data_IF_323258934086
#
_entry.id   IF_323258934086
#
_cell.length_a   1.000
_cell.length_b   1.000
_cell.length_c   1.000
_cell.angle_alpha   90.00
_cell.angle_beta   90.00
_cell.angle_gamma   90.00
#
_symmetry.space_group_name_H-M   'P 1'
#
loop_
_entity.id
_entity.type
_entity.pdbx_description
1 polymer ?
#
# COMPACT_ATOMS: atom_id res chain seq x y z
N UNK A 1 -30.88 67.45 -75.48
CA UNK A 1 -31.85 65.99 -75.33
C UNK A 1 -31.08 65.31 -75.78
N UNK A 2 -30.98 64.03 -75.23
CA UNK A 2 -30.67 62.82 -76.11
C UNK A 2 -31.63 62.08 -77.02
N UNK A 3 -31.43 61.60 -77.99
CA UNK A 3 -32.33 60.21 -78.78
C UNK A 3 -32.61 58.93 -77.86
N UNK A 4 -33.78 58.80 -78.09
CA UNK A 4 -34.21 57.51 -77.25
C UNK A 4 -33.29 56.14 -77.55
N UNK A 5 -32.58 56.38 -78.69
CA UNK A 5 -31.24 55.80 -79.02
C UNK A 5 -30.31 55.69 -78.34
N UNK A 6 -29.67 56.77 -77.82
CA UNK A 6 -28.41 57.00 -77.11
C UNK A 6 -28.96 56.98 -75.98
N UNK A 7 -30.12 57.24 -75.34
CA UNK A 7 -30.43 56.69 -73.76
C UNK A 7 -30.33 55.04 -73.08
N UNK A 8 -31.00 54.64 -74.58
CA UNK A 8 -31.27 52.79 -74.71
C UNK A 8 -29.85 52.41 -75.16
N UNK A 9 -28.21 53.08 -75.24
CA UNK A 9 -27.04 53.21 -75.24
C UNK A 9 -26.24 53.01 -73.67
N UNK A 10 -27.29 53.69 -73.49
CA UNK A 10 -26.15 54.40 -71.88
C UNK A 10 -26.86 53.15 -70.96
N UNK A 11 -27.90 52.94 -70.95
CA UNK A 11 -28.33 52.24 -70.11
C UNK A 11 -27.87 50.73 -70.34
N UNK A 12 -27.49 50.19 -71.58
CA UNK A 12 -26.94 49.14 -71.80
C UNK A 12 -25.27 49.01 -71.42
N UNK A 13 -24.49 49.78 -71.22
CA UNK A 13 -23.51 50.25 -70.84
C UNK A 13 -23.73 50.27 -69.22
N UNK A 14 -24.58 50.92 -68.80
CA UNK A 14 -24.40 50.54 -66.88
C UNK A 14 -24.80 49.49 -66.51
N UNK A 15 -26.01 48.46 -67.22
CA UNK A 15 -26.86 47.23 -67.05
C UNK A 15 -24.99 46.22 -67.54
N UNK A 16 -24.59 46.60 -68.37
CA UNK A 16 -22.99 45.49 -68.69
C UNK A 16 -22.44 45.74 -67.31
N UNK A 17 -22.01 47.03 -67.06
CA UNK A 17 -21.14 47.31 -65.55
C UNK A 17 -21.16 46.94 -64.65
N UNK A 18 -22.96 47.07 -64.35
CA UNK A 18 -23.41 46.22 -63.19
C UNK A 18 -23.38 44.93 -63.20
N UNK A 19 -23.34 44.33 -64.43
CA UNK A 19 -23.87 42.48 -64.18
C UNK A 19 -22.20 42.45 -64.05
N UNK A 20 -20.86 43.18 -64.60
CA UNK A 20 -19.87 42.75 -64.48
C UNK A 20 -19.08 42.41 -62.99
N UNK A 21 -19.93 44.17 -62.68
CA UNK A 21 -19.52 44.01 -61.14
C UNK A 21 -20.15 43.15 -60.07
N UNK A 22 -21.87 42.77 -60.53
CA UNK A 22 -22.46 41.47 -59.68
C UNK A 22 -21.37 40.43 -59.68
N UNK A 23 -20.88 39.91 -60.96
CA UNK A 23 -20.34 38.46 -61.29
C UNK A 23 -18.94 38.78 -60.50
N UNK A 24 -18.32 39.50 -60.43
CA UNK A 24 -16.79 39.59 -59.30
C UNK A 24 -17.02 39.40 -58.03
N UNK A 25 -18.48 39.60 -57.53
CA UNK A 25 -18.90 40.21 -56.15
C UNK A 25 -19.23 38.38 -56.16
N UNK A 26 -19.98 37.75 -56.73
CA UNK A 26 -20.95 36.28 -56.49
C UNK A 26 -19.28 35.68 -56.37
N UNK A 27 -18.38 35.89 -57.40
CA UNK A 27 -17.06 34.86 -57.21
C UNK A 27 -16.00 35.02 -56.20
N UNK A 28 -16.15 36.35 -56.18
CA UNK A 28 -15.13 36.40 -54.08
C UNK A 28 -16.21 35.77 -53.33
N UNK A 29 -17.55 35.97 -53.45
CA UNK A 29 -18.82 34.96 -52.20
C UNK A 29 -18.41 33.70 -52.29
N UNK A 30 -18.36 33.39 -53.48
CA UNK A 30 -18.19 31.84 -53.29
C UNK A 30 -17.07 31.29 -53.03
N UNK A 31 -15.61 32.12 -53.48
CA UNK A 31 -14.57 31.74 -52.68
C UNK A 31 -14.21 31.75 -51.54
N UNK A 32 -14.75 32.65 -50.87
CA UNK A 32 -15.32 33.01 -49.33
C UNK A 32 -16.00 31.64 -48.64
N UNK A 33 -17.02 31.57 -49.66
CA UNK A 33 -18.04 30.54 -48.65
C UNK A 33 -17.36 29.11 -49.18
N UNK A 34 -16.11 28.68 -49.73
CA UNK A 34 -15.37 27.74 -50.03
C UNK A 34 -14.40 27.46 -48.94
N UNK A 35 -13.73 28.70 -48.88
CA UNK A 35 -12.63 28.79 -47.75
C UNK A 35 -13.54 28.25 -46.57
N UNK A 36 -14.63 28.72 -45.88
CA UNK A 36 -15.67 28.97 -44.82
C UNK A 36 -15.70 27.60 -44.52
N UNK A 37 -16.21 26.77 -45.55
CA UNK A 37 -16.24 25.60 -45.51
C UNK A 37 -15.63 24.76 -45.18
N UNK A 38 -14.08 24.80 -46.11
CA UNK A 38 -12.60 23.76 -45.51
C UNK A 38 -12.48 24.34 -43.99
N UNK A 39 -12.53 25.52 -43.91
CA UNK A 39 -12.01 25.79 -42.04
C UNK A 39 -13.01 24.91 -41.60
N UNK A 40 -14.24 24.88 -41.48
CA UNK A 40 -15.83 24.62 -41.00
C UNK A 40 -15.10 23.37 -40.85
N UNK A 41 -14.62 22.44 -41.94
CA UNK A 41 -14.51 20.87 -41.75
C UNK A 41 -13.28 20.50 -41.05
N UNK A 42 -12.49 21.90 -41.14
CA UNK A 42 -10.89 20.80 -40.46
C UNK A 42 -11.20 21.25 -39.14
N UNK A 43 -11.95 22.21 -38.46
CA UNK A 43 -12.23 22.44 -37.24
C UNK A 43 -13.03 21.57 -36.71
N UNK A 44 -14.27 20.53 -37.59
CA UNK A 44 -15.24 19.35 -37.20
C UNK A 44 -14.25 18.54 -36.96
N UNK A 45 -13.19 18.03 -37.48
CA UNK A 45 -12.09 16.64 -37.74
C UNK A 45 -11.17 17.17 -36.34
N UNK A 46 -11.15 18.69 -35.82
CA UNK A 46 -9.92 18.82 -34.72
C UNK A 46 -10.75 18.36 -33.68
N UNK A 47 -12.13 18.52 -33.77
CA UNK A 47 -13.34 18.62 -32.53
C UNK A 47 -13.51 16.84 -32.27
N UNK A 48 -13.48 16.09 -33.46
CA UNK A 48 -13.63 15.15 -33.20
C UNK A 48 -12.47 14.12 -32.83
N UNK A 49 -11.25 14.36 -33.19
CA UNK A 49 -10.35 13.99 -32.48
C UNK A 49 -10.37 14.08 -31.50
N UNK A 50 -10.43 15.75 -30.68
CA UNK A 50 -10.54 15.76 -29.18
C UNK A 50 -11.29 15.27 -28.60
N UNK A 51 -12.22 14.82 -28.69
CA UNK A 51 -13.37 14.08 -28.25
C UNK A 51 -13.34 12.51 -27.91
N UNK A 52 -12.20 12.45 -29.32
CA UNK A 52 -11.46 10.78 -28.80
C UNK A 52 -10.74 10.53 -27.94
N UNK A 53 -9.67 11.49 -28.21
CA UNK A 53 -8.63 11.37 -27.05
C UNK A 53 -9.16 11.59 -25.89
N UNK A 54 -10.22 12.22 -25.36
CA UNK A 54 -10.93 12.61 -24.21
C UNK A 54 -11.58 11.55 -23.78
N UNK A 55 -12.20 10.89 -24.74
CA UNK A 55 -12.95 9.48 -23.70
C UNK A 55 -12.02 7.89 -23.59
N UNK A 56 -10.70 8.56 -24.72
CA UNK A 56 -9.36 7.28 -24.48
C UNK A 56 -9.13 7.45 -23.05
N UNK A 57 -8.64 8.85 -22.48
CA UNK A 57 -7.98 9.40 -21.24
C UNK A 57 -9.03 8.69 -19.86
N UNK A 58 -10.35 9.66 -20.19
CA UNK A 58 -11.68 8.87 -19.63
C UNK A 58 -11.54 7.12 -18.68
N UNK A 59 -11.40 6.72 -20.43
CA UNK A 59 -11.40 5.03 -19.89
C UNK A 59 -10.08 4.54 -19.30
N UNK A 60 -8.88 5.38 -19.37
CA UNK A 60 -7.90 5.09 -18.42
C UNK A 60 -7.81 5.66 -17.35
N UNK A 61 -8.48 6.39 -16.95
CA UNK A 61 -8.35 7.21 -15.76
C UNK A 61 -9.35 6.14 -14.58
N UNK A 62 -10.64 5.86 -15.10
CA UNK A 62 -11.47 4.40 -14.93
C UNK A 62 -10.56 3.34 -14.50
N UNK A 63 -9.93 2.91 -15.68
CA UNK A 63 -9.09 1.76 -15.46
C UNK A 63 -8.56 1.77 -14.08
N UNK A 64 -7.23 2.62 -13.66
CA UNK A 64 -6.37 3.06 -12.82
C UNK A 64 -7.19 3.57 -11.69
N UNK A 65 -8.36 3.98 -11.78
CA UNK A 65 -9.27 4.01 -10.50
C UNK A 65 -9.75 2.71 -9.96
N UNK A 66 -9.97 1.97 -10.35
CA UNK A 66 -10.46 0.69 -10.40
C UNK A 66 -9.57 -0.31 -9.91
N UNK A 67 -8.38 -0.53 -10.36
CA UNK A 67 -7.08 -0.92 -10.01
C UNK A 67 -6.48 -0.24 -8.48
N UNK A 68 -6.75 1.08 -8.23
CA UNK A 68 -6.45 1.70 -6.80
C UNK A 68 -7.59 1.24 -5.70
N UNK A 69 -8.34 1.16 -5.76
CA UNK A 69 -9.84 1.05 -5.09
C UNK A 69 -9.63 -0.71 -4.54
N UNK A 70 -8.64 -1.36 -5.79
CA UNK A 70 -8.31 -2.98 -5.81
C UNK A 70 -7.61 -3.36 -4.62
N UNK A 71 -6.75 -2.38 -5.21
CA UNK A 71 -5.02 -2.58 -4.15
C UNK A 71 -5.80 -1.59 -2.71
N UNK A 72 -6.47 -0.70 -2.09
CA UNK A 72 -6.85 -0.17 -1.37
C UNK A 72 -7.59 -1.59 -0.19
N UNK A 73 -8.63 -1.83 -1.06
CA UNK A 73 -8.86 -3.52 -0.07
C UNK A 73 -7.96 -4.66 0.20
N UNK A 74 -7.22 -5.21 -1.29
CA UNK A 74 -6.26 -5.71 -0.40
C UNK A 74 -5.32 -5.22 0.88
N UNK A 75 -4.84 -4.26 0.60
CA UNK A 75 -4.21 -3.61 1.73
C UNK A 75 -5.02 -4.00 3.35
N UNK A 76 -6.18 -3.28 3.23
CA UNK A 76 -7.13 -3.15 4.22
C UNK A 76 -6.89 -5.03 5.00
N UNK A 77 -7.37 -5.80 4.16
CA UNK A 77 -7.24 -7.09 3.95
C UNK A 77 -6.20 -7.77 4.70
N UNK A 78 -4.85 -7.29 4.24
CA UNK A 78 -3.90 -7.75 4.96
C UNK A 78 -3.54 -6.82 6.20
N UNK A 79 -3.91 -6.08 6.20
CA UNK A 79 -3.43 -5.11 7.72
C UNK A 79 -4.58 -5.55 8.69
N UNK A 80 -6.13 -6.24 8.17
CA UNK A 80 -6.95 -7.03 9.09
C UNK A 80 -6.23 -8.54 9.46
N UNK A 81 -5.72 -8.92 8.69
CA UNK A 81 -4.97 -10.35 8.74
C UNK A 81 -3.87 -10.29 9.55
N UNK A 82 -2.54 -9.64 9.81
CA UNK A 82 -1.75 -9.03 10.53
C UNK A 82 -1.93 -8.73 11.77
N UNK A 83 -3.24 -7.68 12.17
CA UNK A 83 -4.03 -7.70 13.69
C UNK A 83 -4.33 -9.01 14.16
N UNK A 84 -4.85 -9.72 12.99
CA UNK A 84 -5.27 -10.95 13.65
C UNK A 84 -4.05 -12.08 14.15
N UNK A 85 -3.08 -12.19 13.40
CA UNK A 85 -1.82 -12.75 13.95
C UNK A 85 -1.68 -11.88 14.75
N UNK A 86 -1.09 -11.01 14.86
CA UNK A 86 -0.96 -10.69 16.56
C UNK A 86 -1.27 -10.53 18.19
N UNK A 87 -2.65 -10.70 17.49
CA UNK A 87 -3.59 -11.19 18.38
C UNK A 87 -3.50 -12.57 19.07
N UNK A 88 -3.23 -13.64 18.16
CA UNK A 88 -3.13 -14.82 18.15
C UNK A 88 -2.01 -14.84 18.82
N UNK A 89 -0.69 -14.67 18.56
CA UNK A 89 0.46 -14.35 18.92
C UNK A 89 0.41 -14.16 20.49
N UNK A 90 0.00 -12.43 20.90
CA UNK A 90 -0.15 -12.79 22.47
C UNK A 90 -0.88 -13.93 23.58
N UNK A 91 -2.41 -13.74 22.74
CA UNK A 91 -3.00 -15.00 22.99
C UNK A 91 -1.92 -16.43 23.73
N UNK A 92 -1.09 -17.07 22.80
CA UNK A 92 -0.11 -18.04 22.70
C UNK A 92 0.70 -17.33 24.25
N UNK A 93 1.06 -16.06 23.99
CA UNK A 93 1.95 -15.97 25.04
C UNK A 93 1.58 -15.79 26.39
N UNK A 94 0.38 -15.82 26.74
CA UNK A 94 -0.01 -15.50 28.14
C UNK A 94 -0.45 -17.11 28.06
N UNK A 95 -0.96 -18.00 27.27
CA UNK A 95 -0.93 -19.26 28.01
C UNK A 95 0.42 -19.87 27.92
N UNK A 96 1.45 -19.74 27.20
CA UNK A 96 2.53 -20.04 28.04
C UNK A 96 3.18 -19.58 29.26
N UNK A 97 3.08 -18.07 29.33
CA UNK A 97 2.93 -17.59 30.80
C UNK A 97 2.44 -18.72 31.89
N UNK A 98 0.95 -18.61 31.63
CA UNK A 98 0.34 -19.49 32.26
C UNK A 98 1.04 -21.18 32.34
N UNK A 99 1.92 -21.57 32.07
CA UNK A 99 2.38 -22.96 31.99
C UNK A 99 3.43 -22.95 32.55
N UNK A 100 4.65 -22.02 31.71
CA UNK A 100 5.30 -22.13 32.74
C UNK A 100 5.62 -21.74 34.19
N UNK A 101 4.41 -20.71 34.49
CA UNK A 101 4.35 -20.36 36.11
C UNK A 101 3.64 -21.03 36.35
N UNK A 102 2.71 -22.11 36.14
CA UNK A 102 2.20 -23.34 36.82
C UNK A 102 3.22 -24.50 36.66
N UNK A 103 4.27 -24.74 35.93
CA UNK A 103 5.46 -26.06 35.78
C UNK A 103 6.10 -25.06 37.40
N UNK A 104 6.36 -24.45 37.44
CA UNK A 104 7.37 -23.70 38.28
C UNK A 104 6.72 -23.53 39.54
N UNK A 105 5.49 -23.53 39.10
CA UNK A 105 4.69 -23.77 40.99
C UNK A 105 5.21 -25.50 41.51
N UNK A 106 4.70 -26.17 40.41
CA UNK A 106 4.60 -27.12 40.81
C UNK A 106 5.97 -28.20 41.03
N UNK A 107 7.41 -27.87 40.42
CA UNK A 107 8.51 -28.18 39.93
C UNK A 107 8.76 -28.97 41.05
N UNK A 108 8.89 -29.33 42.37
CA UNK A 108 8.98 -29.65 43.23
C UNK A 108 8.44 -31.23 43.32
N UNK A 109 6.92 -31.28 42.36
CA UNK A 109 6.55 -32.37 42.18
C UNK A 109 6.68 -33.02 41.13
N UNK A 110 7.78 -32.68 40.42
CA UNK A 110 8.47 -33.03 38.91
C UNK A 110 9.29 -34.37 39.34
N UNK A 111 9.49 -35.07 38.21
CA UNK A 111 10.05 -35.88 37.46
C UNK A 111 11.81 -35.52 37.57
N UNK A 112 11.82 -34.18 37.07
CA UNK A 112 13.23 -33.12 36.96
C UNK A 112 13.58 -32.51 38.48
N UNK A 113 12.56 -32.70 39.26
CA UNK A 113 12.97 -32.49 40.74
C UNK A 113 13.89 -32.82 41.56
N UNK A 114 13.26 -34.50 41.60
CA UNK A 114 13.85 -35.47 42.09
C UNK A 114 15.25 -35.55 41.21
N UNK A 115 15.14 -35.72 39.98
CA UNK A 115 16.49 -35.54 39.93
C UNK A 115 17.48 -34.69 39.99
N UNK A 116 16.86 -33.56 39.97
CA UNK A 116 18.02 -32.30 40.63
C UNK A 116 18.37 -32.48 41.47
N UNK A 117 17.59 -32.72 42.61
CA UNK A 117 17.79 -33.06 44.26
C UNK A 117 18.64 -34.10 44.38
N UNK A 118 18.50 -34.96 43.43
CA UNK A 118 19.50 -36.60 43.95
C UNK A 118 21.05 -36.03 43.50
N UNK A 119 20.99 -35.34 42.18
CA UNK A 119 21.96 -35.03 41.96
C UNK A 119 23.05 -33.70 42.59
N UNK A 120 21.87 -32.63 43.65
CA UNK A 120 22.73 -31.68 43.60
C UNK A 120 23.51 -32.47 45.42
N UNK A 121 22.26 -33.41 45.94
CA UNK A 121 22.83 -34.31 47.38
C UNK A 121 23.94 -35.19 47.24
N UNK A 122 24.31 -35.74 46.01
CA UNK A 122 24.94 -37.01 45.63
C UNK A 122 26.46 -36.10 44.90
N UNK A 123 26.32 -35.11 44.10
CA UNK A 123 27.40 -34.78 43.73
C UNK A 123 28.10 -33.50 42.98
N UNK A 124 26.85 -32.68 43.44
CA UNK A 124 27.11 -31.10 42.48
C UNK A 124 26.93 -30.06 43.51
N UNK A 125 26.66 -30.15 44.85
CA UNK A 125 26.05 -29.44 45.79
C UNK A 125 27.33 -27.78 45.45
N UNK A 126 28.64 -28.20 45.60
CA UNK A 126 29.55 -27.12 45.51
C UNK A 126 29.49 -26.68 44.17
N UNK A 127 29.67 -27.33 43.14
CA UNK A 127 30.01 -27.09 41.93
C UNK A 127 28.31 -26.46 41.03
N UNK A 128 27.32 -26.63 41.66
CA UNK A 128 25.86 -26.01 41.32
C UNK A 128 25.80 -24.85 42.09
N UNK A 129 26.70 -24.44 42.92
CA UNK A 129 26.60 -23.29 44.11
C UNK A 129 27.42 -22.06 43.31
N UNK A 130 28.82 -22.95 43.26
CA UNK A 130 29.10 -22.16 42.82
C UNK A 130 28.77 -21.33 41.06
N UNK A 131 28.52 -22.32 40.13
CA UNK A 131 27.91 -21.82 39.38
C UNK A 131 26.64 -20.76 39.62
N UNK A 132 25.97 -20.56 40.06
CA UNK A 132 24.99 -20.21 40.94
C UNK A 132 25.25 -18.35 41.34
N UNK A 133 26.88 -18.84 42.20
CA UNK A 133 26.97 -17.33 42.64
C UNK A 133 27.82 -16.92 41.06
N UNK A 134 28.58 -17.48 40.55
CA UNK A 134 29.21 -16.72 39.14
C UNK A 134 28.11 -16.00 38.28
N UNK A 135 26.96 -16.96 37.95
CA UNK A 135 25.47 -16.70 36.98
C UNK A 135 24.98 -15.55 37.63
N UNK A 136 24.48 -15.57 38.85
CA UNK A 136 23.50 -15.24 39.15
C UNK A 136 23.78 -14.07 40.46
N UNK A 137 24.29 -13.31 40.07
CA UNK A 137 24.82 -12.61 41.76
C UNK A 137 23.93 -11.64 42.85
N UNK A 138 22.98 -11.60 42.12
CA UNK A 138 21.81 -11.11 42.71
C UNK A 138 20.92 -12.27 43.65
N UNK A 139 21.19 -13.46 43.33
CA UNK A 139 20.23 -14.54 44.16
C UNK A 139 20.50 -15.09 44.96
N UNK A 140 19.71 -15.36 46.07
CA UNK A 140 19.56 -15.51 47.67
C UNK A 140 20.30 -16.97 47.57
N UNK A 141 21.67 -17.34 47.81
CA UNK A 141 21.83 -18.50 47.76
C UNK A 141 21.94 -18.90 49.07
N UNK A 142 21.50 -18.31 50.31
CA UNK A 142 21.70 -19.06 51.45
C UNK A 142 20.48 -19.54 52.00
N UNK A 143 19.13 -18.86 51.22
CA UNK A 143 18.04 -20.25 51.28
C UNK A 143 18.17 -21.55 50.86
N UNK A 144 18.99 -22.12 49.63
CA UNK A 144 19.48 -23.22 49.14
C UNK A 144 20.67 -23.69 50.19
N UNK A 145 21.38 -23.21 50.69
CA UNK A 145 22.04 -23.83 51.60
C UNK A 145 21.72 -24.21 52.67
N UNK A 146 20.61 -23.78 52.87
CA UNK A 146 19.47 -23.72 54.22
C UNK A 146 19.16 -24.89 54.24
N UNK A 147 18.65 -25.02 52.78
CA UNK A 147 17.14 -26.35 52.60
C UNK A 147 18.12 -27.68 51.95
N UNK A 148 19.39 -27.12 51.60
CA UNK A 148 20.04 -28.80 51.30
C UNK A 148 21.66 -28.67 52.05
N UNK A 149 21.57 -29.17 53.00
CA UNK A 149 22.90 -28.58 53.73
C UNK A 149 23.85 -29.95 53.17
N UNK A 150 25.17 -29.23 53.18
CA UNK A 150 25.96 -30.68 52.66
C UNK A 150 25.96 -32.04 53.42
N UNK A 151 26.71 -33.61 52.49
CA UNK A 151 26.17 -34.07 53.54
C UNK A 151 27.34 -34.26 55.16
N UNK A 152 26.62 -34.96 55.61
CA UNK A 152 27.71 -34.81 56.99
C UNK A 152 28.59 -36.14 56.77
N UNK A 153 29.88 -35.22 56.56
CA UNK A 153 31.28 -36.32 56.09
C UNK A 153 31.56 -36.62 57.59
N UNK A 154 30.71 -37.79 58.43
CA UNK A 154 31.50 -38.34 59.10
C UNK A 154 33.13 -38.90 58.53
N UNK A 155 34.10 -37.90 59.24
CA UNK A 155 35.59 -38.49 59.11
C UNK A 155 35.78 -39.91 59.98
N UNK A 156 36.10 -40.98 58.79
CA UNK A 156 36.55 -42.27 59.71
C UNK A 156 37.75 -41.55 60.25
N UNK A 157 37.77 -41.72 62.20
CA UNK A 157 39.00 -41.66 62.69
C UNK A 157 39.48 -43.16 62.67
N UNK A 158 40.87 -43.18 62.31
CA UNK A 158 41.89 -44.37 62.94
C UNK A 158 43.07 -43.68 63.24
N UNK A 159 43.15 -43.44 64.75
CA UNK A 159 44.37 -43.18 65.29
C UNK A 159 44.77 -44.78 65.29
#
# INVERSE_FOLDING_TARGET
MHTTYERLQMDLKELDSNVLRLTKKLDYANVAQKITAEALDVANQEKKQVLEESASCQLEAEGLRGSLEASEKGQKEAEAKVARLLAKEKEMEEKMGSVEAEYVANFHNTEAYTNFSNYFAKVGHQEVLAVLRSNYLNFNIGSLEARFPPPDVEVDGDT
#
